data_IF_521962907027
#
_entry.id   IF_521962907027
#
_cell.length_a   1.000
_cell.length_b   1.000
_cell.length_c   1.000
_cell.angle_alpha   90.00
_cell.angle_beta   90.00
_cell.angle_gamma   90.00
#
_symmetry.space_group_name_H-M   'P 1'
#
loop_
_entity.id
_entity.type
_entity.pdbx_description
1 polymer ?
#
# COMPACT_ATOMS: atom_id res chain seq x y z
N UNK A 1 -19.97 -1.83 0.81
CA UNK A 1 -19.75 -2.79 -0.22
C UNK A 1 -19.62 -2.32 -1.44
N UNK A 2 -18.57 -2.14 -2.32
CA UNK A 2 -18.11 -1.61 -3.78
C UNK A 2 -17.51 -2.36 -4.05
N UNK A 3 -18.36 -3.53 -5.27
CA UNK A 3 -18.00 -4.18 -5.80
C UNK A 3 -17.31 -3.92 -7.56
N UNK A 4 -15.66 -4.30 -7.61
CA UNK A 4 -15.23 -3.58 -8.73
C UNK A 4 -15.53 -5.14 -9.87
N UNK A 5 -16.24 -4.95 -11.10
CA UNK A 5 -16.18 -6.20 -11.29
C UNK A 5 -15.69 -5.89 -12.66
N UNK A 6 -14.88 -6.37 -13.07
CA UNK A 6 -13.40 -6.31 -14.25
C UNK A 6 -13.47 -7.50 -14.22
N UNK A 7 -14.73 -7.56 -16.09
CA UNK A 7 -14.86 -8.54 -16.87
C UNK A 7 -14.04 -9.47 -17.90
N UNK A 8 -13.10 -8.89 -16.86
CA UNK A 8 -11.69 -10.23 -18.17
C UNK A 8 -10.51 -10.54 -17.13
N UNK A 9 -10.41 -10.64 -16.13
CA UNK A 9 -9.86 -10.99 -15.21
C UNK A 9 -10.04 -11.89 -14.31
N UNK A 10 -9.98 -13.22 -14.89
CA UNK A 10 -10.30 -14.48 -13.83
C UNK A 10 -8.91 -14.92 -12.77
N UNK A 11 -9.26 -13.75 -12.35
CA UNK A 11 -8.13 -13.71 -10.69
C UNK A 11 -8.84 -12.54 -9.88
N UNK A 12 -9.71 -12.82 -9.36
CA UNK A 12 -10.45 -12.03 -8.15
C UNK A 12 -9.45 -11.83 -6.94
N UNK A 13 -8.63 -10.57 -7.13
CA UNK A 13 -8.04 -9.79 -6.22
C UNK A 13 -9.06 -9.28 -5.16
N UNK A 14 -9.32 -9.75 -4.19
CA UNK A 14 -10.03 -9.27 -2.74
C UNK A 14 -8.74 -7.95 -2.75
N UNK A 15 -8.84 -6.78 -2.76
CA UNK A 15 -8.35 -5.46 -2.61
C UNK A 15 -7.90 -5.74 -0.79
N UNK A 16 -7.12 -6.04 -0.16
CA UNK A 16 -7.05 -5.94 0.65
C UNK A 16 -6.34 -4.40 1.50
N UNK A 17 -6.80 -3.30 0.76
CA UNK A 17 -7.37 -1.77 1.06
C UNK A 17 -8.71 -1.56 1.07
N UNK A 18 -9.29 -2.08 1.65
CA UNK A 18 -10.51 -0.68 2.71
C UNK A 18 -9.23 0.13 2.92
N UNK A 19 -10.24 1.10 2.78
CA UNK A 19 -10.12 2.80 2.73
C UNK A 19 -9.03 3.23 4.38
N UNK A 20 -8.75 2.01 5.05
CA UNK A 20 -8.29 2.31 6.21
C UNK A 20 -6.77 2.54 6.41
N UNK A 21 -6.03 3.13 5.51
CA UNK A 21 -4.56 3.95 5.16
C UNK A 21 -4.55 4.82 6.02
N UNK A 22 -4.39 4.77 7.37
CA UNK A 22 -3.95 6.22 8.34
C UNK A 22 -2.28 6.64 8.08
N UNK A 23 -2.69 7.49 8.26
CA UNK A 23 -0.61 8.40 8.46
C UNK A 23 -0.75 7.88 9.93
N UNK A 24 0.41 7.62 9.98
CA UNK A 24 1.09 6.80 11.39
C UNK A 24 1.17 5.33 10.86
N UNK A 25 0.29 4.53 10.33
CA UNK A 25 0.07 3.28 10.55
C UNK A 25 1.29 2.12 9.42
N UNK A 26 1.38 1.13 10.39
CA UNK A 26 2.99 0.43 9.73
C UNK A 26 2.48 -0.63 8.70
N UNK A 27 3.21 -0.23 8.27
CA UNK A 27 2.80 -0.82 6.66
C UNK A 27 3.94 -1.42 5.56
N UNK A 28 3.94 -2.81 5.12
CA UNK A 28 4.71 -3.75 4.55
C UNK A 28 4.90 -3.02 3.35
N UNK A 29 5.52 -2.88 2.07
CA UNK A 29 5.63 -2.35 0.79
C UNK A 29 6.48 -3.72 0.08
N UNK A 30 5.73 -4.66 -0.61
CA UNK A 30 6.47 -5.46 -1.18
C UNK A 30 6.86 -4.96 -2.81
N UNK A 31 8.00 -4.37 -3.10
CA UNK A 31 8.99 -4.45 -4.08
C UNK A 31 9.97 -5.51 -5.13
N UNK A 32 10.05 -5.41 -5.71
CA UNK A 32 10.86 -6.98 -6.63
C UNK A 32 11.84 -7.22 -6.41
N UNK A 33 12.68 -5.83 -6.12
CA UNK A 33 13.87 -6.53 -5.40
C UNK A 33 14.04 -6.06 -3.35
N UNK A 34 13.37 -6.22 -2.87
CA UNK A 34 13.07 -5.88 -1.46
C UNK A 34 11.82 -5.52 -0.92
N UNK A 35 11.37 -6.39 0.31
CA UNK A 35 10.46 -5.81 1.17
C UNK A 35 10.57 -4.85 1.88
N UNK A 36 9.92 -3.43 2.13
CA UNK A 36 10.18 -2.64 3.01
C UNK A 36 9.40 -2.40 3.85
N UNK A 37 9.71 -2.32 4.73
CA UNK A 37 8.95 -2.01 6.39
C UNK A 37 8.81 -0.30 6.66
N UNK A 38 7.82 0.24 6.91
CA UNK A 38 7.76 1.61 7.15
C UNK A 38 6.63 1.63 7.83
N UNK A 39 6.20 3.80 8.02
CA UNK A 39 5.16 3.95 8.72
C UNK A 39 4.61 4.96 7.57
N UNK A 40 3.62 5.20 7.53
CA UNK A 40 2.69 5.77 6.14
C UNK A 40 2.95 7.15 6.90
N UNK A 41 3.16 8.14 6.04
CA UNK A 41 3.10 9.43 6.08
C UNK A 41 2.60 10.29 5.69
N UNK A 42 2.14 9.86 4.14
CA UNK A 42 1.20 11.03 3.55
C UNK A 42 0.25 9.70 2.85
N UNK A 43 -0.68 10.01 2.31
CA UNK A 43 -1.86 9.21 1.64
C UNK A 43 -2.71 10.03 0.19
N UNK A 44 -1.84 9.36 -0.77
CA UNK A 44 -2.86 10.15 -2.01
C UNK A 44 -3.95 8.79 -2.98
N UNK A 45 -4.44 9.40 -3.50
CA UNK A 45 -5.19 8.42 -4.77
C UNK A 45 -4.58 7.23 -4.74
N UNK A 46 -3.86 7.50 -5.19
CA UNK A 46 -2.94 6.17 -6.13
C UNK A 46 -1.91 5.83 -5.45
N UNK A 47 -1.14 6.39 -4.77
CA UNK A 47 0.14 6.64 -4.09
C UNK A 47 0.13 6.70 -2.85
N UNK A 48 1.04 6.01 -1.77
CA UNK A 48 1.52 6.59 -0.48
C UNK A 48 2.62 6.79 -0.56
N UNK A 49 2.83 7.98 0.43
CA UNK A 49 4.46 7.86 1.58
C UNK A 49 4.67 7.02 2.35
N UNK A 50 5.61 6.45 2.38
CA UNK A 50 6.20 5.35 3.43
C UNK A 50 7.49 5.75 4.10
N UNK A 51 7.70 5.94 5.54
CA UNK A 51 8.88 6.32 5.82
C UNK A 51 9.19 5.33 6.29
N UNK A 52 10.28 5.16 5.99
CA UNK A 52 11.24 3.76 5.98
C UNK A 52 11.67 3.78 7.08
N UNK A 53 11.58 2.40 8.18
CA UNK A 53 12.28 2.33 9.17
C UNK A 53 13.61 1.91 9.55
N UNK A 54 14.12 1.60 8.53
CA UNK A 54 15.66 1.76 7.71
C UNK A 54 16.30 2.99 6.90
N UNK A 55 16.66 3.53 7.61
CA UNK A 55 17.26 4.81 6.78
C UNK A 55 15.93 5.73 6.95
N UNK A 56 16.27 6.92 7.40
CA UNK A 56 15.18 8.17 7.22
C UNK A 56 14.75 8.49 6.40
N UNK A 57 14.02 7.55 5.43
CA UNK A 57 14.02 8.02 3.48
C UNK A 57 12.71 8.16 3.93
N UNK A 58 12.09 9.21 2.97
CA UNK A 58 10.48 8.78 2.62
C UNK A 58 10.35 8.45 1.51
N UNK A 59 9.62 7.60 1.02
CA UNK A 59 9.21 6.65 -0.28
C UNK A 59 7.87 7.05 -0.86
N UNK A 60 7.91 6.93 -1.90
CA UNK A 60 6.80 6.78 -2.54
C UNK A 60 6.48 5.57 -3.04
N UNK A 61 5.52 5.00 -2.95
CA UNK A 61 4.79 3.79 -3.25
C UNK A 61 3.72 3.48 -3.87
N UNK A 62 3.64 2.73 -4.51
CA UNK A 62 1.60 2.64 -5.16
C UNK A 62 1.07 2.18 -3.89
N UNK A 63 -0.17 2.68 -4.20
CA UNK A 63 -0.89 2.53 -2.81
C UNK A 63 -1.28 1.20 -2.83
N UNK A 64 -1.73 0.24 -4.38
CA UNK A 64 -1.85 -1.30 -4.25
C UNK A 64 -0.86 -2.26 -4.07
N UNK A 65 0.49 -1.91 -3.69
CA UNK A 65 1.28 -2.25 -3.19
C UNK A 65 2.10 -2.31 -1.43
N UNK A 66 1.27 -1.47 -1.18
CA UNK A 66 1.25 -0.95 0.60
C UNK A 66 0.12 -2.53 1.35
N UNK A 67 0.97 -3.21 2.15
CA UNK A 67 -0.14 -3.91 3.00
C UNK A 67 -0.06 -3.14 4.67
N UNK A 68 -1.10 -3.24 4.89
CA UNK A 68 -1.34 -2.41 6.39
C UNK A 68 -1.12 -3.75 7.63
N UNK A 69 -0.45 -3.60 8.67
CA UNK A 69 -0.41 -4.79 9.51
C UNK A 69 -0.91 -4.44 11.02
#
# INVERSE_FOLDING_TARGET
MVEYACEHCAHAWTRPVEDDLDVYDVVRVDRPDATLYGTVWQVEADRVQVRATTGDRLLWVERWRVIVY
#
